data_IF_884724690455
#
_entry.id   IF_884724690455
#
_cell.length_a   1.000
_cell.length_b   1.000
_cell.length_c   1.000
_cell.angle_alpha   90.00
_cell.angle_beta   90.00
_cell.angle_gamma   90.00
#
_symmetry.space_group_name_H-M   'P 1'
#
loop_
_entity.id
_entity.type
_entity.pdbx_description
1 polymer ?
#
# COMPACT_ATOMS: atom_id res chain seq x y z
N UNK A 1 6.08 -15.90 -7.03
CA UNK A 1 4.78 -15.98 -7.12
C UNK A 1 4.01 -15.28 -7.41
N UNK A 2 3.08 -15.09 -8.49
CA UNK A 2 2.26 -13.88 -9.09
C UNK A 2 1.06 -14.19 -8.47
N UNK A 3 0.66 -15.44 -7.76
CA UNK A 3 -0.84 -15.82 -6.78
C UNK A 3 -1.04 -14.99 -6.30
N UNK A 4 0.24 -14.27 -5.42
CA UNK A 4 0.23 -13.48 -4.30
C UNK A 4 0.49 -12.06 -4.23
N UNK A 5 0.74 -11.38 -5.56
CA UNK A 5 1.35 -9.95 -6.06
C UNK A 5 0.15 -9.33 -5.53
N UNK A 6 -1.07 -9.53 -5.35
CA UNK A 6 -2.12 -8.39 -5.44
C UNK A 6 -2.46 -8.16 -3.68
N UNK A 7 -2.32 -9.28 -3.21
CA UNK A 7 -2.69 -9.47 -1.50
C UNK A 7 -1.39 -8.66 -1.04
N UNK A 8 0.07 -9.18 -1.49
CA UNK A 8 1.08 -8.49 -1.09
C UNK A 8 1.54 -6.60 -1.03
N UNK A 9 0.95 -6.30 -2.60
CA UNK A 9 0.99 -4.86 -2.95
C UNK A 9 -0.32 -4.66 -1.21
N UNK A 10 -1.47 -5.23 -1.00
CA UNK A 10 -2.33 -4.71 -0.15
C UNK A 10 -1.44 -4.26 1.04
N UNK A 11 -1.08 -5.53 1.14
CA UNK A 11 -0.29 -5.56 2.57
C UNK A 11 0.60 -4.47 2.50
N UNK A 12 1.39 -4.14 2.14
CA UNK A 12 2.07 -2.79 2.15
C UNK A 12 1.99 -1.47 1.94
N UNK A 13 0.52 -1.93 1.67
CA UNK A 13 -0.62 -0.47 1.76
C UNK A 13 -0.66 0.45 0.43
N UNK A 14 -0.02 -0.50 -0.75
CA UNK A 14 -0.51 0.34 -2.31
C UNK A 14 -2.31 0.75 -2.32
N UNK A 15 -2.55 1.83 -3.04
CA UNK A 15 -3.37 2.10 -3.83
C UNK A 15 -3.80 2.03 -4.61
N UNK A 16 -2.75 1.70 -5.85
CA UNK A 16 -2.77 1.17 -6.96
C UNK A 16 -1.14 0.28 -7.46
N UNK A 17 -1.84 -0.92 -8.27
CA UNK A 17 -0.32 -1.61 -8.59
C UNK A 17 -0.27 -2.55 -10.05
N UNK A 18 1.05 -2.00 -10.78
CA UNK A 18 1.37 -3.13 -12.41
C UNK A 18 2.11 -3.48 -12.21
N UNK A 19 2.16 -4.41 -12.71
CA UNK A 19 3.45 -5.79 -12.78
C UNK A 19 3.97 -5.45 -14.11
N UNK A 20 5.28 -5.21 -14.20
CA UNK A 20 6.03 -4.59 -15.24
C UNK A 20 6.99 -5.75 -16.57
N UNK A 21 7.26 -6.86 -15.29
CA UNK A 21 8.38 -8.09 -15.86
C UNK A 21 8.09 -9.05 -15.41
N UNK A 22 8.27 -10.08 -15.84
CA UNK A 22 8.20 -11.26 -14.91
C UNK A 22 9.60 -11.87 -15.13
N UNK A 23 10.54 -11.72 -13.92
CA UNK A 23 11.81 -12.96 -13.80
C UNK A 23 11.81 -13.79 -13.64
N UNK A 24 12.85 -14.96 -14.24
CA UNK A 24 12.78 -15.87 -13.20
C UNK A 24 13.49 -16.02 -11.85
N UNK A 25 14.46 -15.02 -11.96
CA UNK A 25 15.50 -14.95 -10.20
C UNK A 25 14.60 -13.54 -9.68
N UNK A 26 15.03 -13.51 -7.95
CA UNK A 26 14.95 -12.38 -7.63
C UNK A 26 15.48 -11.34 -7.33
N UNK A 27 17.23 -11.90 -7.89
CA UNK A 27 18.64 -11.14 -8.06
C UNK A 27 18.33 -10.08 -9.55
N UNK A 28 17.35 -10.57 -10.49
CA UNK A 28 17.55 -10.02 -11.77
C UNK A 28 16.30 -8.93 -11.62
N UNK A 29 15.28 -9.68 -11.02
CA UNK A 29 14.01 -8.36 -10.22
C UNK A 29 14.54 -7.31 -9.49
N UNK A 30 15.63 -7.56 -8.64
CA UNK A 30 15.93 -6.18 -7.29
C UNK A 30 17.11 -5.30 -8.50
N UNK A 31 17.47 -5.72 -9.62
CA UNK A 31 18.36 -5.14 -10.18
C UNK A 31 17.24 -4.19 -11.26
N UNK A 32 16.56 -4.41 -11.76
CA UNK A 32 15.67 -3.93 -12.49
C UNK A 32 14.84 -2.75 -11.34
N UNK A 33 14.06 -3.79 -10.23
CA UNK A 33 13.46 -2.54 -9.80
C UNK A 33 14.77 -0.97 -9.07
N UNK A 34 15.82 -1.75 -8.85
CA UNK A 34 16.57 -0.38 -8.50
C UNK A 34 16.96 -0.01 -9.99
N UNK A 35 17.13 0.07 -11.03
CA UNK A 35 17.53 0.79 -12.01
C UNK A 35 16.20 2.05 -11.98
N UNK A 36 15.46 1.16 -12.32
CA UNK A 36 13.50 2.08 -12.45
C UNK A 36 13.66 2.92 -11.32
N UNK A 37 14.26 3.06 -9.74
CA UNK A 37 14.08 3.40 -8.62
C UNK A 37 14.69 5.14 -8.76
N UNK A 38 16.40 4.14 -9.18
CA UNK A 38 17.28 5.19 -9.90
C UNK A 38 17.06 6.85 -10.69
N UNK A 39 16.53 5.65 -11.91
CA UNK A 39 16.28 6.76 -12.83
C UNK A 39 15.00 7.81 -12.94
N UNK A 40 13.94 7.32 -11.79
CA UNK A 40 12.52 7.55 -11.98
C UNK A 40 12.22 8.47 -10.45
N UNK A 41 13.51 8.33 -9.68
CA UNK A 41 13.27 9.10 -7.77
C UNK A 41 12.00 8.39 -7.70
N UNK A 42 11.63 7.14 -7.73
CA UNK A 42 10.47 6.49 -7.22
C UNK A 42 11.28 6.29 -5.42
N UNK A 43 9.87 6.33 -4.60
CA UNK A 43 10.63 6.12 -3.75
C UNK A 43 10.67 3.93 -2.95
N UNK A 44 11.63 3.71 -2.35
CA UNK A 44 11.08 2.09 -2.06
C UNK A 44 9.94 1.95 -0.98
N UNK A 45 9.67 3.12 -0.19
CA UNK A 45 8.72 3.32 0.84
C UNK A 45 8.61 4.64 1.26
N UNK A 46 6.98 4.50 1.78
CA UNK A 46 6.42 5.54 2.36
C UNK A 46 6.32 5.66 3.49
N UNK A 47 6.52 6.51 4.95
CA UNK A 47 6.48 6.22 6.07
C UNK A 47 5.02 6.16 6.62
N UNK A 48 4.85 5.86 7.52
CA UNK A 48 3.34 5.97 7.94
C UNK A 48 2.90 7.09 8.28
N UNK A 49 3.06 8.64 8.53
CA UNK A 49 2.56 9.80 8.40
C UNK A 49 2.18 10.08 6.76
N UNK A 50 3.37 9.87 5.40
CA UNK A 50 2.78 9.72 4.27
C UNK A 50 1.36 8.43 4.15
N UNK A 51 1.15 7.81 4.48
CA UNK A 51 0.35 6.85 3.84
C UNK A 51 -0.94 7.47 5.04
N UNK A 52 -0.98 7.96 5.86
CA UNK A 52 -1.90 8.40 6.57
C UNK A 52 -2.66 9.52 6.11
N UNK A 53 -1.64 10.64 5.70
CA UNK A 53 -1.83 12.05 4.38
C UNK A 53 -3.00 11.18 3.25
N UNK A 54 -2.05 10.22 2.43
CA UNK A 54 -2.39 9.72 1.28
C UNK A 54 -4.06 9.07 1.44
N UNK A 55 -4.22 8.91 2.47
CA UNK A 55 -6.15 7.96 3.04
C UNK A 55 -6.68 9.19 2.73
N UNK A 56 -6.36 10.55 3.26
CA UNK A 56 -7.26 11.43 3.41
C UNK A 56 -7.17 12.73 2.31
N UNK A 57 -6.60 12.39 1.46
CA UNK A 57 -6.45 13.54 0.13
C UNK A 57 -6.85 12.38 -1.07
N UNK A 58 -7.96 12.94 -1.26
CA UNK A 58 -8.63 12.68 -3.00
C UNK A 58 -7.90 12.92 -4.31
N UNK A 59 -6.89 13.92 -4.40
CA UNK A 59 -6.28 13.70 -5.20
C UNK A 59 -5.19 12.59 -5.56
N UNK A 60 -5.16 11.92 -5.08
CA UNK A 60 -4.05 11.01 -4.96
C UNK A 60 -4.37 9.58 -5.61
N UNK A 61 -5.40 9.61 -6.03
CA UNK A 61 -5.84 8.29 -6.82
C UNK A 61 -5.75 8.48 -8.15
N UNK A 62 -6.01 9.71 -9.08
CA UNK A 62 -6.12 10.10 -10.50
C UNK A 62 -4.56 10.55 -10.44
N UNK A 63 -3.47 11.20 -9.31
CA UNK A 63 -2.60 11.34 -9.64
C UNK A 63 -1.45 9.87 -9.75
N UNK A 64 -2.11 8.88 -9.20
CA UNK A 64 -1.65 7.58 -8.84
C UNK A 64 -1.30 6.48 -9.98
N UNK A 65 -2.87 6.57 -10.69
CA UNK A 65 -2.61 5.95 -12.12
C UNK A 65 -2.06 6.58 -13.23
N UNK A 66 -2.24 8.20 -13.61
CA UNK A 66 -1.51 8.72 -14.48
C UNK A 66 0.22 8.19 -14.31
N UNK A 67 0.69 8.50 -12.78
CA UNK A 67 2.14 8.39 -12.48
C UNK A 67 2.61 6.23 -12.84
N UNK A 68 1.60 5.63 -12.43
CA UNK A 68 2.12 4.36 -13.21
C UNK A 68 2.12 4.34 -14.21
N UNK A 69 1.05 4.45 -14.87
CA UNK A 69 1.23 5.02 -16.71
C UNK A 69 2.57 5.12 -17.48
N UNK A 70 2.84 6.59 -16.67
CA UNK A 70 3.90 7.49 -16.92
C UNK A 70 5.21 6.25 -17.29
N UNK A 71 5.14 6.54 -16.00
CA UNK A 71 6.47 5.20 -15.25
C UNK A 71 6.70 4.05 -16.27
N UNK A 72 5.50 3.43 -16.68
CA UNK A 72 5.51 2.04 -17.49
C UNK A 72 6.29 2.33 -18.64
N UNK A 73 5.18 3.37 -19.81
CA UNK A 73 5.95 3.83 -20.68
C UNK A 73 7.58 4.35 -20.91
N UNK A 74 7.85 5.08 -19.85
CA UNK A 74 9.45 5.29 -19.69
C UNK A 74 10.17 4.67 -19.73
N UNK A 75 9.98 2.99 -19.03
CA UNK A 75 10.64 1.96 -18.99
C UNK A 75 10.13 0.29 -19.97
N UNK A 76 9.56 0.40 -20.28
CA UNK A 76 9.06 -1.02 -20.91
C UNK A 76 9.96 -1.01 -22.24
N UNK A 77 10.51 -0.28 -22.54
CA UNK A 77 11.82 -0.37 -23.64
C UNK A 77 12.75 -0.81 -23.18
N UNK A 78 13.00 -0.77 -21.81
CA UNK A 78 13.99 -1.34 -21.15
C UNK A 78 13.82 -2.40 -20.71
N UNK A 79 13.16 -3.26 -20.99
CA UNK A 79 12.65 -4.42 -20.62
C UNK A 79 12.71 -5.41 -22.10
N UNK A 80 13.41 -7.07 -21.68
CA UNK A 80 13.62 -7.71 -22.95
C UNK A 80 12.22 -7.84 -23.20
N UNK A 81 11.70 -7.77 -23.96
CA UNK A 81 10.75 -8.65 -25.00
C UNK A 81 10.17 -9.24 -24.43
N UNK A 82 10.82 -10.85 -24.15
CA UNK A 82 10.68 -11.93 -23.88
C UNK A 82 9.93 -11.85 -22.43
N UNK A 83 9.92 -10.39 -21.71
CA UNK A 83 10.14 -10.43 -19.74
C UNK A 83 8.61 -9.47 -19.76
N UNK A 84 8.49 -9.02 -20.82
CA UNK A 84 7.52 -7.30 -20.55
C UNK A 84 6.22 -7.99 -20.57
N UNK A 85 5.55 -7.21 -19.48
CA UNK A 85 4.08 -7.53 -19.43
C UNK A 85 3.71 -6.37 -20.07
N UNK A 86 2.06 -6.87 -20.05
CA UNK A 86 1.30 -5.18 -21.04
C UNK A 86 0.90 -4.21 -19.80
N UNK A 87 0.65 -3.77 -19.85
CA UNK A 87 0.30 -2.25 -18.96
C UNK A 87 -1.06 -2.74 -18.14
N UNK A 88 -1.37 -3.04 -16.97
CA UNK A 88 -2.34 -3.30 -16.58
C UNK A 88 -2.48 -2.76 -14.66
N UNK A 89 -3.19 -1.87 -14.39
CA UNK A 89 -3.32 -1.29 -13.23
C UNK A 89 -4.20 -1.54 -12.86
N UNK A 90 -4.11 -2.05 -11.76
CA UNK A 90 -4.80 -2.87 -10.71
C UNK A 90 -5.36 -1.65 -9.51
N UNK A 91 -6.59 -1.40 -9.50
CA UNK A 91 -6.77 -0.66 -8.11
C UNK A 91 -6.89 -1.11 -7.21
N UNK A 92 -6.59 -0.67 -5.73
CA UNK A 92 -6.32 -1.48 -4.64
C UNK A 92 -6.99 -0.71 -3.86
N UNK A 93 -7.24 0.84 -3.98
CA UNK A 93 -8.16 1.70 -3.58
C UNK A 93 -9.23 1.36 -2.62
N UNK A 94 -10.60 0.53 -3.36
CA UNK A 94 -11.05 -0.29 -2.46
C UNK A 94 -11.01 -0.91 -0.85
N UNK A 95 -9.95 -1.18 -0.80
CA UNK A 95 -9.47 -1.99 0.20
C UNK A 95 -10.07 -0.84 1.53
N UNK A 96 -9.51 0.22 0.90
CA UNK A 96 -9.90 1.56 2.27
C UNK A 96 -10.81 2.67 1.52
N UNK A 97 -12.06 2.76 0.49
CA UNK A 97 -12.81 3.56 0.42
C UNK A 97 -13.83 4.13 1.67
N UNK A 98 -13.64 3.58 2.89
CA UNK A 98 -14.53 3.95 3.71
C UNK A 98 -13.72 4.69 4.87
N UNK A 99 -12.46 4.96 5.06
CA UNK A 99 -11.36 5.45 5.78
C UNK A 99 -11.32 6.71 5.92
N UNK A 100 -11.97 7.65 5.27
CA UNK A 100 -11.55 9.07 5.22
C UNK A 100 -11.66 9.92 6.31
N UNK A 101 -11.33 10.65 7.20
CA UNK A 101 -10.95 11.05 8.24
C UNK A 101 -10.96 10.74 9.54
N UNK A 102 -10.70 9.67 9.33
CA UNK A 102 -9.96 9.06 10.15
C UNK A 102 -9.14 9.67 11.52
N UNK A 103 -9.59 9.73 13.01
CA UNK A 103 -8.83 10.27 13.68
C UNK A 103 -7.32 9.06 14.12
N UNK A 104 -6.36 9.96 13.76
CA UNK A 104 -4.99 8.80 14.31
C UNK A 104 -4.70 8.79 15.62
N UNK A 105 -5.04 7.49 16.59
CA UNK A 105 -4.98 7.15 17.87
C UNK A 105 -3.14 6.68 17.98
N UNK A 106 -2.76 7.67 18.85
CA UNK A 106 -1.17 6.95 19.73
C UNK A 106 -1.49 5.82 20.86
N UNK A 107 -1.53 4.66 20.47
CA UNK A 107 -1.20 3.64 21.54
C UNK A 107 -1.11 3.40 22.62
N UNK A 108 -0.75 3.94 23.59
CA UNK A 108 -0.20 3.94 25.05
C UNK A 108 -0.61 2.05 25.76
N UNK A 109 0.58 1.94 26.69
CA UNK A 109 0.44 1.18 27.53
C UNK A 109 -0.89 0.57 28.23
N UNK A 110 -1.16 -0.48 28.16
CA UNK A 110 -2.80 -0.91 28.86
C UNK A 110 -4.10 0.03 27.98
N UNK A 111 -3.77 0.75 27.24
CA UNK A 111 -4.95 1.42 25.97
C UNK A 111 -5.85 0.43 25.76
N UNK A 112 -7.23 0.16 25.80
CA UNK A 112 -8.24 -0.75 24.95
C UNK A 112 -8.69 -0.29 24.10
N UNK A 113 -8.94 -0.85 22.98
CA UNK A 113 -9.78 0.25 21.99
C UNK A 113 -10.62 -1.24 21.29
N UNK A 114 -11.80 -0.50 21.44
CA UNK A 114 -13.16 -1.27 20.71
C UNK A 114 -13.75 -0.71 19.71
N UNK A 115 -13.80 -1.32 18.48
CA UNK A 115 -14.67 -1.38 17.56
C UNK A 115 -14.54 -2.55 16.70
N UNK A 116 -15.34 -2.36 15.02
CA UNK A 116 -15.21 -3.12 14.28
C UNK A 116 -13.57 -2.85 13.12
N UNK A 117 -13.19 -3.72 13.00
CA UNK A 117 -11.84 -3.11 12.24
C UNK A 117 -12.94 -3.56 10.68
N UNK A 118 -12.48 -2.48 10.00
CA UNK A 118 -12.95 -1.95 8.93
C UNK A 118 -12.23 -2.00 7.83
N UNK A 119 -10.89 -1.99 7.66
CA UNK A 119 -9.80 -2.13 7.01
C UNK A 119 -8.41 -1.82 7.19
N UNK A 120 -7.08 -1.92 6.89
CA UNK A 120 -5.84 -1.53 7.12
C UNK A 120 -5.53 -1.24 5.54
N UNK A 121 -4.57 -0.14 5.71
CA UNK A 121 -3.43 0.49 4.95
C UNK A 121 -2.16 0.14 5.24
N UNK A 122 -1.55 -1.19 4.98
CA UNK A 122 -0.84 -2.27 5.28
C UNK A 122 -0.33 -1.98 6.66
N UNK A 123 0.29 -1.73 7.20
CA UNK A 123 0.13 -1.45 9.37
C UNK A 123 -0.42 -0.45 9.74
N UNK A 124 -1.43 0.10 8.88
CA UNK A 124 -2.62 1.11 9.66
C UNK A 124 -3.75 -0.34 9.58
N UNK A 125 -3.85 0.04 10.93
CA UNK A 125 -5.42 -0.28 11.12
C UNK A 125 -6.85 0.50 10.92
N UNK A 126 -7.70 0.56 10.57
CA UNK A 126 -8.75 1.25 10.91
C UNK A 126 -9.77 0.92 11.66
N UNK A 127 -10.65 1.19 12.33
CA UNK A 127 -11.48 0.72 13.51
C UNK A 127 -12.68 1.80 13.37
N UNK A 128 -13.58 1.32 13.15
CA UNK A 128 -15.11 2.17 13.35
C UNK A 128 -15.74 1.66 14.77
N UNK A 129 -15.96 2.48 15.53
CA UNK A 129 -17.17 2.36 16.54
C UNK A 129 -18.44 3.93 16.98
N UNK A 130 -19.06 3.58 17.77
CA UNK A 130 -20.30 4.40 17.87
C UNK A 130 -19.20 5.74 17.92
N UNK A 131 -18.24 6.51 18.43
CA UNK A 131 -17.94 7.70 18.75
C UNK A 131 -17.09 8.37 17.40
N UNK A 132 -16.79 7.08 16.46
CA UNK A 132 -16.25 8.14 14.73
C UNK A 132 -15.35 6.58 14.54
N UNK A 133 -14.50 7.03 13.38
CA UNK A 133 -13.61 6.31 12.85
C UNK A 133 -12.03 6.28 13.27
N UNK A 134 -11.00 5.62 13.62
CA UNK A 134 -9.67 6.01 14.27
C UNK A 134 -8.88 4.87 13.61
N UNK A 135 -7.77 5.47 13.54
CA UNK A 135 -6.12 4.30 12.89
C UNK A 135 -5.34 4.45 13.71
N UNK A 136 -5.02 3.13 13.73
CA UNK A 136 -3.26 3.53 14.61
C UNK A 136 -2.50 2.69 13.65
N UNK A 137 -0.96 2.79 14.30
CA UNK A 137 -0.30 1.75 14.04
C UNK A 137 0.00 0.56 14.15
N UNK A 138 -0.23 -0.51 13.65
CA UNK A 138 -0.42 -2.47 14.01
C UNK A 138 0.94 -2.72 14.99
N UNK A 139 2.46 -1.78 13.94
CA UNK A 139 3.75 -2.14 14.61
C UNK A 139 4.11 -1.81 16.07
N UNK A 140 2.94 -0.71 16.86
CA UNK A 140 3.34 -0.42 17.89
C UNK A 140 2.59 -1.49 18.45
N UNK A 141 1.67 -2.43 18.15
CA UNK A 141 0.88 -3.83 18.89
C UNK A 141 1.74 -4.79 18.95
N UNK A 142 3.36 -4.88 18.67
CA UNK A 142 4.11 -5.89 18.44
C UNK A 142 3.92 -6.18 19.92
N UNK A 143 3.66 -7.20 20.90
CA UNK A 143 3.71 -7.43 21.79
C UNK A 143 2.31 -7.25 23.14
N UNK A 144 1.36 -6.77 22.26
CA UNK A 144 -0.02 -6.89 22.84
C UNK A 144 -1.12 -7.72 22.41
N UNK A 145 -2.08 -7.90 23.48
CA UNK A 145 -3.07 -8.45 23.39
C UNK A 145 -4.22 -7.61 22.24
N UNK A 146 -4.49 -8.29 21.31
CA UNK A 146 -6.22 -7.42 20.41
C UNK A 146 -7.05 -8.51 20.42
N UNK A 147 -7.76 -8.17 22.00
CA UNK A 147 -9.16 -8.72 21.97
C UNK A 147 -10.35 -7.92 20.99
N UNK A 148 -10.66 -9.09 20.09
CA UNK A 148 -12.34 -9.09 19.85
C UNK A 148 -13.29 -9.56 20.24
N UNK A 149 -14.31 -8.76 21.05
CA UNK A 149 -15.48 -8.88 21.44
C UNK A 149 -16.47 -8.97 20.00
N UNK A 150 -17.33 -9.96 19.65
CA UNK A 150 -18.19 -10.02 18.72
C UNK A 150 -19.90 -10.06 19.85
#
# INVERSE_FOLDING_TARGET
SSKRFPLRVIEQGADFASAIAETEDGLTARKIEKAIKEKFGIKDKITTYQKYELINNDKAKELGKELIRTTYYNIIDQINAENKLDLDIIDLSYNYMEVKNSIYLLVEENTRIYGKIIGNKGHLIFIKNKEGLYTFNASSLISRILSFSF
#
